data_IF_576704766490
#
_entry.id   IF_576704766490
#
_cell.length_a   1.000
_cell.length_b   1.000
_cell.length_c   1.000
_cell.angle_alpha   90.00
_cell.angle_beta   90.00
_cell.angle_gamma   90.00
#
_symmetry.space_group_name_H-M   'P 1'
#
loop_
_entity.id
_entity.type
_entity.pdbx_description
1 polymer ?
#
# COMPACT_ATOMS: atom_id res chain seq x y z
N UNK A 1 22.50 35.80 2.47
CA UNK A 1 23.11 34.66 2.40
C UNK A 1 22.99 33.72 3.57
N UNK A 2 23.29 33.95 4.75
CA UNK A 2 22.70 33.57 6.20
C UNK A 2 21.07 32.85 6.48
N UNK A 3 20.26 33.58 6.02
CA UNK A 3 18.80 33.27 6.57
C UNK A 3 18.33 32.43 5.48
N UNK A 4 18.62 32.42 4.18
CA UNK A 4 18.38 31.04 3.38
C UNK A 4 19.09 29.61 3.86
N UNK A 5 20.15 29.36 4.18
CA UNK A 5 20.55 28.50 4.57
C UNK A 5 20.29 28.20 5.92
N UNK A 6 19.65 29.05 6.38
CA UNK A 6 19.27 28.46 8.00
C UNK A 6 18.00 27.76 7.85
N UNK A 7 16.71 28.09 7.30
CA UNK A 7 15.57 27.87 6.48
C UNK A 7 15.65 26.60 5.95
N UNK A 8 16.67 26.45 5.03
CA UNK A 8 16.98 25.32 4.40
C UNK A 8 17.43 23.96 5.37
N UNK A 9 18.02 24.18 6.38
CA UNK A 9 18.90 23.46 7.06
C UNK A 9 17.44 22.93 8.43
N UNK A 10 16.37 23.81 8.60
CA UNK A 10 15.54 23.44 9.62
C UNK A 10 14.35 22.80 8.79
N UNK A 11 14.29 22.88 7.38
CA UNK A 11 13.58 22.06 6.35
C UNK A 11 14.15 20.43 6.65
N UNK A 12 15.31 20.40 5.78
CA UNK A 12 15.99 19.19 5.88
C UNK A 12 16.06 18.49 7.25
N UNK A 13 16.18 18.97 8.43
CA UNK A 13 16.47 18.88 9.28
C UNK A 13 14.86 17.81 10.21
N UNK A 14 13.53 18.42 9.92
CA UNK A 14 12.52 17.81 10.37
C UNK A 14 11.94 16.98 9.45
N UNK A 15 12.22 16.81 8.03
CA UNK A 15 12.14 15.87 6.84
C UNK A 15 12.88 14.79 7.66
N UNK A 16 14.21 15.10 7.86
CA UNK A 16 14.94 13.67 8.38
C UNK A 16 14.84 13.03 9.97
N UNK A 17 13.73 14.06 10.61
CA UNK A 17 12.79 13.77 11.84
C UNK A 17 11.82 12.64 11.77
N UNK A 18 11.06 13.47 10.42
CA UNK A 18 9.82 12.58 9.97
C UNK A 18 9.95 11.18 9.13
N UNK A 19 11.44 11.31 8.53
CA UNK A 19 11.37 9.71 7.80
C UNK A 19 12.04 8.99 9.28
N UNK A 20 12.71 9.92 10.24
CA UNK A 20 13.23 8.54 11.51
C UNK A 20 12.12 8.30 11.98
N UNK A 21 11.22 9.02 12.19
CA UNK A 21 9.65 8.13 12.69
C UNK A 21 8.99 7.45 12.32
N UNK A 22 9.17 7.40 11.07
CA UNK A 22 8.07 6.78 10.16
C UNK A 22 8.91 5.16 9.86
N UNK A 23 9.80 5.05 9.87
CA UNK A 23 11.17 4.23 9.89
C UNK A 23 10.67 3.52 11.27
N UNK A 24 10.77 3.94 12.25
CA UNK A 24 10.39 3.24 13.63
C UNK A 24 9.21 2.94 13.49
N UNK A 25 7.91 3.52 13.16
CA UNK A 25 6.71 3.16 13.03
C UNK A 25 6.34 2.02 12.31
N UNK A 26 6.65 2.15 10.97
CA UNK A 26 6.57 1.38 9.99
C UNK A 26 7.04 -0.17 10.29
N UNK A 27 7.90 -0.11 10.68
CA UNK A 27 8.79 -1.52 10.99
C UNK A 27 9.37 -2.47 10.01
N UNK A 28 10.24 -1.35 9.18
CA UNK A 28 10.79 -2.03 7.50
C UNK A 28 11.19 -3.14 7.60
N UNK A 29 11.31 -4.03 8.65
CA UNK A 29 11.89 -5.05 8.88
C UNK A 29 10.83 -6.22 8.65
N UNK A 30 9.78 -5.65 8.98
CA UNK A 30 8.40 -6.87 8.62
C UNK A 30 7.80 -6.59 7.38
N UNK A 31 8.11 -6.22 6.74
CA UNK A 31 7.62 -5.24 5.14
C UNK A 31 8.23 -5.89 4.06
N UNK A 32 9.11 -6.78 4.50
CA UNK A 32 10.13 -7.49 3.45
C UNK A 32 10.04 -8.54 4.26
N UNK A 33 9.55 -8.99 5.10
CA UNK A 33 8.61 -11.02 4.97
C UNK A 33 7.81 -11.01 4.25
N UNK A 34 8.08 -12.48 3.69
CA UNK A 34 6.82 -13.09 2.91
C UNK A 34 5.69 -13.28 3.53
N UNK A 35 4.69 -12.21 4.43
CA UNK A 35 3.55 -12.90 5.27
C UNK A 35 2.47 -11.62 5.00
N UNK A 36 1.17 -11.60 4.87
CA UNK A 36 -0.29 -10.90 5.15
C UNK A 36 0.13 -10.30 6.46
N UNK A 37 -0.60 -8.61 6.85
CA UNK A 37 -0.49 -8.30 7.96
C UNK A 37 -2.21 -9.11 8.04
N UNK A 38 -2.09 -8.87 9.61
CA UNK A 38 -3.47 -9.08 10.27
C UNK A 38 -4.15 -7.90 10.88
N UNK A 39 -5.49 -8.26 11.32
CA UNK A 39 -6.32 -7.52 12.28
C UNK A 39 -7.28 -6.55 11.51
N UNK A 40 -8.31 -5.95 12.21
CA UNK A 40 -9.00 -4.85 11.48
C UNK A 40 -9.51 -6.04 10.42
N UNK A 41 -9.86 -5.02 9.52
CA UNK A 41 -10.32 -5.20 7.97
C UNK A 41 -9.76 -5.99 7.32
N UNK A 42 -8.24 -5.97 7.16
CA UNK A 42 -7.21 -6.51 6.72
C UNK A 42 -7.25 -7.50 5.81
N UNK A 43 -8.15 -8.97 6.31
CA UNK A 43 -8.56 -9.50 5.43
C UNK A 43 -9.45 -9.15 4.48
N UNK A 44 -10.29 -8.64 4.60
CA UNK A 44 -11.39 -8.08 3.43
C UNK A 44 -10.36 -7.72 2.45
N UNK A 45 -9.76 -6.67 2.92
CA UNK A 45 -8.47 -5.95 1.44
C UNK A 45 -7.69 -6.81 0.75
N UNK A 46 -7.18 -8.01 1.86
CA UNK A 46 -6.15 -9.01 1.14
C UNK A 46 -6.62 -9.89 -0.09
N UNK A 47 -8.25 -10.28 0.37
CA UNK A 47 -9.45 -11.46 -0.47
C UNK A 47 -9.46 -10.47 -1.82
N UNK A 48 -9.67 -9.34 -1.59
CA UNK A 48 -10.28 -8.61 -2.65
C UNK A 48 -9.23 -8.10 -3.72
N UNK A 49 -7.89 -8.27 -3.42
CA UNK A 49 -6.73 -7.68 -3.79
C UNK A 49 -5.84 -9.05 -4.73
N UNK A 50 -6.30 -10.33 -3.86
CA UNK A 50 -6.08 -11.14 -4.22
C UNK A 50 -6.42 -11.76 -5.37
N UNK A 51 -7.60 -11.55 -5.42
CA UNK A 51 -9.14 -12.20 -6.47
C UNK A 51 -8.57 -11.49 -7.41
N UNK A 52 -8.61 -9.75 -7.57
CA UNK A 52 -7.82 -8.98 -8.51
C UNK A 52 -6.77 -9.41 -9.21
N UNK A 53 -6.21 -9.89 -8.53
CA UNK A 53 -4.64 -10.34 -9.19
C UNK A 53 -5.01 -12.06 -9.79
N UNK A 54 -5.58 -12.72 -9.14
CA UNK A 54 -5.81 -14.12 -9.89
C UNK A 54 -6.99 -14.13 -10.72
N UNK A 55 -7.84 -13.24 -10.84
CA UNK A 55 -9.18 -13.90 -11.50
C UNK A 55 -9.00 -12.39 -12.65
N UNK A 56 -9.28 -11.32 -12.57
CA UNK A 56 -9.33 -10.38 -12.98
C UNK A 56 -8.33 -9.66 -13.77
N UNK A 57 -7.00 -9.67 -13.25
CA UNK A 57 -5.73 -9.12 -14.24
C UNK A 57 -5.29 -9.99 -14.98
N UNK A 58 -5.35 -11.35 -15.44
CA UNK A 58 -5.36 -12.25 -16.24
C UNK A 58 -6.57 -12.21 -17.75
N UNK A 59 -7.25 -11.76 -17.50
CA UNK A 59 -8.70 -11.44 -18.19
C UNK A 59 -8.31 -9.59 -18.72
N UNK A 60 -7.81 -9.24 -18.17
CA UNK A 60 -7.43 -7.86 -18.24
C UNK A 60 -9.03 -6.89 -17.76
N UNK A 61 -9.53 -7.43 -16.79
CA UNK A 61 -10.75 -7.00 -16.39
C UNK A 61 -10.49 -6.38 -14.60
N UNK A 62 -11.10 -4.97 -14.84
CA UNK A 62 -10.52 -4.01 -13.99
C UNK A 62 -11.64 -4.08 -12.42
N UNK A 63 -12.90 -4.67 -13.02
CA UNK A 63 -14.36 -5.20 -11.80
C UNK A 63 -14.25 -6.29 -12.32
N UNK A 64 -15.48 -6.67 -11.62
CA UNK A 64 -16.04 -8.43 -11.57
C UNK A 64 -16.65 -9.09 -10.73
N UNK A 65 -17.20 -9.82 -10.85
CA UNK A 65 -17.88 -10.70 -9.67
C UNK A 65 -16.70 -12.04 -8.80
N UNK A 66 -16.67 -11.37 -7.93
CA UNK A 66 -15.99 -12.46 -7.03
C UNK A 66 -16.82 -13.33 -5.77
N UNK A 67 -16.22 -14.18 -5.86
CA UNK A 67 -17.09 -15.84 -5.18
C UNK A 67 -16.66 -16.55 -3.83
N UNK A 68 -15.48 -15.29 -3.46
CA UNK A 68 -14.84 -15.72 -2.56
C UNK A 68 -15.05 -14.82 -1.08
N UNK A 69 -16.70 -14.23 -1.05
CA UNK A 69 -16.75 -12.90 -0.12
C UNK A 69 -18.07 -12.90 -0.27
N UNK A 70 -18.83 -13.12 0.72
CA UNK A 70 -20.24 -13.07 1.32
C UNK A 70 -21.11 -14.26 0.02
N UNK A 71 -20.44 -15.12 -0.03
CA UNK A 71 -21.15 -16.03 -1.32
C UNK A 71 -21.34 -14.92 -2.77
N UNK A 72 -20.61 -14.23 -3.10
CA UNK A 72 -20.97 -13.61 -4.10
C UNK A 72 -20.72 -12.11 -4.15
N UNK A 73 -19.72 -11.12 -4.41
CA UNK A 73 -19.95 -10.33 -4.55
C UNK A 73 -19.32 -9.16 -5.64
N UNK A 74 -19.61 -8.15 -6.18
CA UNK A 74 -19.36 -7.23 -7.32
C UNK A 74 -18.52 -6.16 -6.89
N UNK A 75 -16.91 -7.11 -6.82
CA UNK A 75 -15.43 -6.63 -6.40
C UNK A 75 -15.28 -5.47 -7.63
N UNK A 76 -15.00 -3.99 -6.80
CA UNK A 76 -14.73 -3.38 -7.88
C UNK A 76 -15.39 -2.07 -8.30
N UNK A 77 -16.72 -2.66 -8.40
CA UNK A 77 -18.22 -1.40 -9.10
C UNK A 77 -18.16 -0.55 -8.31
N UNK A 78 -17.46 -0.21 -7.00
CA UNK A 78 -18.11 0.77 -5.85
C UNK A 78 -17.21 1.28 -4.51
N UNK A 79 -15.71 0.67 -5.31
CA UNK A 79 -14.84 1.14 -4.35
C UNK A 79 -13.43 1.33 -5.82
N UNK A 80 -12.47 2.32 -5.87
CA UNK A 80 -11.78 2.31 -6.64
C UNK A 80 -10.21 1.45 -6.89
N UNK A 81 -10.44 0.66 -7.82
CA UNK A 81 -9.26 -0.57 -7.73
C UNK A 81 -7.88 0.01 -8.06
N UNK A 82 -7.21 1.25 -7.56
CA UNK A 82 -6.09 1.64 -7.45
C UNK A 82 -5.34 0.63 -6.61
N UNK A 83 -5.70 0.37 -5.07
CA UNK A 83 -4.63 -0.25 -4.23
C UNK A 83 -4.14 -1.56 -4.59
N UNK A 84 -5.27 -2.16 -5.51
CA UNK A 84 -4.90 -3.38 -6.22
C UNK A 84 -4.34 -3.34 -7.46
N UNK A 85 -4.18 -2.35 -8.55
CA UNK A 85 -3.68 -2.42 -9.61
C UNK A 85 -1.84 -1.68 -8.98
N UNK A 86 -1.92 -1.24 -7.99
CA UNK A 86 -0.48 -0.94 -7.41
C UNK A 86 0.40 -2.11 -7.04
N UNK A 87 -0.61 -3.09 -6.02
CA UNK A 87 0.13 -4.08 -5.66
C UNK A 87 -0.02 -5.28 -6.46
N UNK A 88 -0.58 -4.89 -7.70
CA UNK A 88 -0.26 -6.05 -9.00
C UNK A 88 0.67 -5.80 -9.69
N UNK A 89 0.83 -4.43 -9.46
CA UNK A 89 2.63 -3.99 -10.03
C UNK A 89 3.49 -4.47 -9.61
N UNK A 90 3.70 -4.02 -8.53
CA UNK A 90 4.90 -4.60 -7.48
C UNK A 90 4.72 -6.59 -7.15
N UNK A 91 3.53 -6.89 -7.31
CA UNK A 91 3.44 -8.48 -7.34
C UNK A 91 3.99 -9.16 -8.43
N UNK A 92 4.21 -8.24 -9.56
CA UNK A 92 5.35 -8.77 -10.87
C UNK A 92 6.52 -9.01 -10.28
N UNK A 93 7.25 -8.21 -9.13
CA UNK A 93 8.45 -8.23 -9.31
C UNK A 93 8.80 -8.88 -7.52
N UNK A 94 8.03 -9.23 -6.28
CA UNK A 94 7.75 -9.61 -5.40
C UNK A 94 7.07 -10.54 -5.06
N UNK A 95 7.17 -11.12 -4.00
CA UNK A 95 5.79 -12.15 -3.45
C UNK A 95 4.69 -11.15 -2.90
N UNK A 96 3.49 -11.32 -3.14
CA UNK A 96 1.96 -10.93 -2.95
C UNK A 96 1.94 -10.12 -1.36
N UNK A 97 2.88 -11.14 -0.36
CA UNK A 97 2.87 -10.49 1.33
C UNK A 97 4.13 -9.14 0.82
N UNK A 98 4.52 -9.18 0.40
CA UNK A 98 5.52 -8.07 0.42
C UNK A 98 5.27 -6.58 -0.63
N UNK A 99 4.16 -6.95 -1.77
CA UNK A 99 3.84 -6.42 -2.46
C UNK A 99 2.78 -5.57 -1.83
N UNK A 100 1.77 -6.08 -0.96
CA UNK A 100 0.47 -5.54 -0.82
C UNK A 100 1.19 -4.65 0.58
N UNK A 101 2.04 -5.11 1.49
CA UNK A 101 2.90 -3.79 2.52
C UNK A 101 3.21 -2.46 1.84
N UNK A 102 4.32 -3.13 0.94
CA UNK A 102 4.55 -1.87 0.13
C UNK A 102 3.31 -0.93 -0.65
N UNK A 103 2.28 -1.27 -0.87
CA UNK A 103 1.69 -0.62 -1.34
C UNK A 103 0.20 0.54 0.05
N UNK A 104 0.34 -0.66 0.87
CA UNK A 104 0.06 -0.03 2.22
C UNK A 104 0.78 0.96 2.88
N UNK A 105 2.00 0.99 2.79
CA UNK A 105 3.03 1.97 3.52
C UNK A 105 2.94 2.94 2.39
N UNK A 106 3.08 3.11 1.11
CA UNK A 106 2.94 3.82 0.32
C UNK A 106 2.13 5.27 0.59
N UNK A 107 0.60 4.03 0.72
CA UNK A 107 -0.21 5.32 1.58
C UNK A 107 -0.06 6.64 2.36
N UNK A 108 0.71 5.87 3.27
CA UNK A 108 1.11 6.22 4.66
C UNK A 108 2.31 7.26 4.54
N UNK A 109 2.93 7.07 3.67
CA UNK A 109 4.25 7.69 3.25
C UNK A 109 3.39 8.94 2.68
N UNK A 110 2.59 9.28 1.43
CA UNK A 110 2.21 10.09 0.83
C UNK A 110 0.86 10.83 1.44
N UNK A 111 0.39 10.34 2.52
CA UNK A 111 -0.25 11.23 3.65
C UNK A 111 0.35 12.23 4.31
N UNK A 112 1.88 11.73 4.60
CA UNK A 112 2.68 12.48 5.20
C UNK A 112 3.61 13.86 4.85
N UNK A 113 3.59 13.13 3.43
CA UNK A 113 4.40 14.07 2.61
C UNK A 113 3.53 15.23 2.04
N UNK A 114 2.03 14.76 2.30
CA UNK A 114 0.86 16.07 1.42
C UNK A 114 0.38 17.24 3.01
N UNK A 115 1.41 16.87 3.91
CA UNK A 115 0.89 18.12 4.85
C UNK A 115 1.65 19.05 4.95
#
# INVERSE_FOLDING_TARGET
MKSVSKILNSNISQQLFYLLVLVLFLRIDLVFENNTPTGGDMGAHIVAIDTFIKDFMPNLQINGWSNDWFGGYPLYYFYFPLPAIITFIFNLVFPFGIAFKIMDEMSTILVVYSI
#
